data_IF_131917778842
#
_entry.id   IF_131917778842
#
_cell.length_a   1.000
_cell.length_b   1.000
_cell.length_c   1.000
_cell.angle_alpha   90.00
_cell.angle_beta   90.00
_cell.angle_gamma   90.00
#
_symmetry.space_group_name_H-M   'P 1'
#
loop_
_entity.id
_entity.type
_entity.pdbx_description
1 polymer ?
#
# COMPACT_ATOMS: atom_id res chain seq x y z
N UNK A 1 21.15 19.65 -15.57
CA UNK A 1 20.65 19.01 -16.91
C UNK A 1 21.60 18.32 -17.48
N UNK A 2 21.39 17.15 -17.80
CA UNK A 2 22.33 16.05 -18.41
C UNK A 2 21.93 16.14 -19.94
N UNK A 3 23.08 16.83 -20.73
CA UNK A 3 23.50 16.66 -22.12
C UNK A 3 22.94 15.62 -22.56
N UNK A 4 22.00 15.61 -23.70
CA UNK A 4 21.34 14.72 -24.03
C UNK A 4 22.15 13.95 -25.50
N UNK A 5 22.54 12.45 -25.35
CA UNK A 5 23.55 11.91 -26.15
C UNK A 5 23.26 12.29 -27.45
N UNK A 6 23.95 12.50 -28.83
CA UNK A 6 23.76 12.25 -30.22
C UNK A 6 22.99 10.88 -30.51
N UNK A 7 22.10 10.84 -31.29
CA UNK A 7 21.20 9.62 -31.87
C UNK A 7 22.47 8.94 -32.26
N UNK A 8 23.52 9.68 -32.91
CA UNK A 8 24.65 8.53 -33.89
C UNK A 8 25.28 7.80 -32.11
N UNK A 9 25.54 8.54 -31.26
CA UNK A 9 25.82 7.51 -29.87
C UNK A 9 25.78 6.61 -29.69
N UNK A 10 23.52 6.83 -29.57
CA UNK A 10 22.90 5.69 -29.13
C UNK A 10 23.00 4.17 -30.03
N UNK A 11 23.22 5.03 -31.19
CA UNK A 11 22.98 3.67 -32.51
C UNK A 11 24.24 2.60 -32.18
N UNK A 12 25.61 3.79 -31.97
CA UNK A 12 26.66 2.88 -32.08
C UNK A 12 27.17 2.00 -31.20
N UNK A 13 26.18 2.63 -29.93
CA UNK A 13 25.98 1.85 -28.55
C UNK A 13 25.53 0.96 -28.71
N UNK A 14 24.22 0.53 -29.55
CA UNK A 14 23.63 -0.07 -30.02
C UNK A 14 24.00 -1.67 -30.81
N UNK A 15 25.23 -0.92 -31.49
CA UNK A 15 25.75 -2.34 -32.46
C UNK A 15 26.80 -2.98 -31.67
N UNK A 16 27.68 -2.40 -31.04
CA UNK A 16 28.65 -2.49 -30.32
C UNK A 16 27.99 -3.47 -29.10
N UNK A 17 26.68 -3.04 -28.56
CA UNK A 17 26.06 -4.14 -27.27
C UNK A 17 25.65 -5.46 -27.83
N UNK A 18 24.75 -5.31 -28.99
CA UNK A 18 24.63 -6.75 -30.11
C UNK A 18 25.70 -7.39 -30.63
N UNK A 19 26.85 -6.71 -30.55
CA UNK A 19 27.87 -7.96 -31.07
C UNK A 19 28.66 -8.23 -29.84
N UNK A 20 28.19 -8.33 -28.43
CA UNK A 20 28.78 -8.74 -27.12
C UNK A 20 30.17 -8.07 -27.12
N UNK A 21 30.23 -6.82 -27.72
CA UNK A 21 31.85 -6.12 -27.03
C UNK A 21 32.35 -5.64 -26.09
N UNK A 22 33.08 -6.23 -25.49
CA UNK A 22 33.31 -5.89 -23.71
C UNK A 22 33.60 -4.76 -23.13
N UNK A 23 32.80 -3.99 -22.57
CA UNK A 23 32.94 -2.67 -21.76
C UNK A 23 33.71 -1.81 -22.32
N UNK A 24 34.71 -2.68 -21.73
CA UNK A 24 36.36 -1.69 -22.14
C UNK A 24 36.84 -1.17 -23.09
N UNK A 25 36.24 -2.21 -24.63
CA UNK A 25 36.90 -1.85 -25.85
C UNK A 25 35.72 -0.59 -25.88
N UNK A 26 34.48 -0.91 -25.45
CA UNK A 26 33.22 0.32 -26.00
C UNK A 26 33.71 2.08 -25.28
N UNK A 27 34.15 1.69 -24.47
CA UNK A 27 34.68 3.17 -23.16
C UNK A 27 35.54 3.76 -24.31
N UNK A 28 36.59 2.95 -25.14
CA UNK A 28 38.01 3.48 -25.85
C UNK A 28 36.97 3.77 -27.12
N UNK A 29 36.38 3.59 -27.62
CA UNK A 29 35.62 3.89 -28.85
C UNK A 29 34.89 4.91 -28.79
N UNK A 30 34.26 5.13 -27.38
CA UNK A 30 33.13 6.32 -27.24
C UNK A 30 33.38 6.83 -26.15
N UNK A 31 34.45 7.19 -26.15
CA UNK A 31 35.21 7.82 -24.30
C UNK A 31 34.34 9.24 -23.60
N UNK A 32 33.28 9.50 -24.45
CA UNK A 32 32.27 10.44 -23.77
C UNK A 32 30.82 9.79 -23.34
N UNK A 33 30.81 8.26 -23.25
CA UNK A 33 30.27 7.50 -22.30
C UNK A 33 30.70 7.04 -21.19
N UNK A 34 29.41 7.03 -19.82
CA UNK A 34 29.96 6.56 -18.51
C UNK A 34 29.50 5.13 -18.73
N UNK A 35 30.17 4.35 -17.55
CA UNK A 35 29.89 3.15 -17.99
C UNK A 35 28.25 2.37 -17.51
N UNK A 36 27.79 3.89 -16.43
CA UNK A 36 26.26 3.53 -16.19
C UNK A 36 25.35 4.08 -17.58
N UNK A 37 25.66 4.31 -18.20
CA UNK A 37 25.20 4.84 -19.61
C UNK A 37 25.07 3.29 -20.26
N UNK A 38 26.28 2.90 -20.45
CA UNK A 38 26.74 1.23 -21.38
C UNK A 38 25.37 0.45 -20.73
N UNK A 39 25.66 0.05 -19.23
CA UNK A 39 24.90 -0.73 -18.29
C UNK A 39 23.09 -0.62 -18.71
N UNK A 40 22.86 0.87 -19.06
CA UNK A 40 21.57 1.04 -18.13
C UNK A 40 21.25 0.53 -20.36
N UNK A 41 21.60 1.32 -21.08
CA UNK A 41 21.35 0.58 -22.61
C UNK A 41 21.26 -1.27 -22.72
N UNK A 42 22.35 -1.49 -22.14
CA UNK A 42 22.22 -2.64 -22.34
C UNK A 42 21.13 -3.68 -21.41
N UNK A 43 20.65 -3.08 -20.31
CA UNK A 43 19.51 -3.90 -19.97
C UNK A 43 18.39 -3.12 -20.68
N UNK A 44 18.14 -2.08 -21.56
CA UNK A 44 17.34 -1.56 -22.13
C UNK A 44 16.87 -2.82 -23.63
N UNK A 45 17.67 -3.56 -24.51
CA UNK A 45 18.26 -4.32 -25.36
C UNK A 45 18.54 -5.50 -25.11
N UNK A 46 18.63 -5.86 -24.04
CA UNK A 46 18.63 -7.08 -23.64
C UNK A 46 17.58 -7.93 -23.25
N UNK A 47 16.59 -8.34 -24.30
CA UNK A 47 14.79 -7.76 -24.12
C UNK A 47 14.17 -9.62 -23.81
N UNK A 48 15.67 -10.18 -22.70
CA UNK A 48 15.04 -11.16 -22.01
C UNK A 48 15.40 -11.95 -20.53
N UNK A 49 16.13 -10.36 -20.34
CA UNK A 49 16.09 -9.96 -18.67
C UNK A 49 14.75 -9.38 -18.27
N UNK A 50 13.97 -11.13 -18.25
CA UNK A 50 12.83 -10.77 -16.92
C UNK A 50 13.22 -10.44 -15.61
N UNK A 51 13.39 -9.33 -15.43
CA UNK A 51 13.77 -8.41 -13.76
C UNK A 51 12.76 -9.40 -13.05
N UNK A 52 13.15 -11.30 -12.32
CA UNK A 52 12.50 -11.41 -11.36
C UNK A 52 13.09 -10.47 -10.68
N UNK A 53 12.70 -9.52 -10.28
CA UNK A 53 13.20 -8.86 -9.01
C UNK A 53 12.48 -9.70 -7.68
N UNK A 54 13.68 -10.77 -7.80
CA UNK A 54 14.24 -11.10 -6.07
C UNK A 54 14.77 -10.62 -5.77
N UNK A 55 14.40 -9.54 -5.45
CA UNK A 55 14.99 -8.68 -4.49
C UNK A 55 15.21 -9.62 -2.92
N UNK A 56 16.23 -9.03 -1.98
CA UNK A 56 16.57 -9.62 -1.01
C UNK A 56 15.35 -10.18 -0.29
N UNK A 57 15.09 -11.70 -0.04
CA UNK A 57 14.11 -12.57 0.25
C UNK A 57 14.01 -11.62 1.91
N UNK A 58 12.86 -11.49 2.22
CA UNK A 58 12.65 -10.98 3.19
C UNK A 58 12.80 -11.84 4.65
N UNK A 59 13.76 -11.97 5.52
CA UNK A 59 14.02 -12.29 6.56
C UNK A 59 12.60 -12.87 7.48
N UNK A 60 11.70 -12.23 7.74
CA UNK A 60 10.28 -12.67 7.84
C UNK A 60 9.09 -12.90 6.64
N UNK A 61 8.54 -14.69 7.60
CA UNK A 61 7.82 -14.97 6.40
C UNK A 61 6.32 -13.79 6.23
N UNK A 62 6.00 -14.22 5.11
CA UNK A 62 4.37 -13.13 5.22
C UNK A 62 3.49 -13.32 6.08
N UNK A 63 3.46 -14.43 6.45
CA UNK A 63 2.53 -15.06 7.84
C UNK A 63 2.64 -14.04 9.00
N UNK A 64 4.46 -14.32 9.27
CA UNK A 64 4.42 -13.73 10.79
C UNK A 64 4.52 -12.60 10.61
N UNK A 65 5.08 -11.49 9.24
CA UNK A 65 4.35 -10.13 9.51
C UNK A 65 3.16 -9.87 9.90
N UNK A 66 2.47 -10.54 9.13
CA UNK A 66 0.65 -10.43 9.47
C UNK A 66 0.20 -10.65 10.91
N UNK A 67 0.65 -11.59 11.47
CA UNK A 67 1.10 -12.03 12.74
C UNK A 67 1.26 -10.56 13.89
N UNK A 68 2.33 -10.62 13.33
CA UNK A 68 2.92 -9.35 14.36
C UNK A 68 2.38 -7.84 14.21
N UNK A 69 1.78 -7.78 13.06
CA UNK A 69 1.29 -6.44 12.93
C UNK A 69 -0.45 -6.52 13.57
N UNK A 70 -0.99 -7.56 12.96
CA UNK A 70 -2.74 -7.87 14.14
C UNK A 70 -2.03 -7.77 15.27
N UNK A 71 -1.66 -8.14 15.73
CA UNK A 71 -0.87 -8.11 17.53
C UNK A 71 -0.75 -6.82 18.09
N UNK A 72 0.02 -6.00 17.13
CA UNK A 72 0.08 -4.57 17.69
C UNK A 72 -1.23 -3.48 17.30
N UNK A 73 -2.19 -4.39 16.46
CA UNK A 73 -3.28 -3.79 16.33
C UNK A 73 -4.42 -3.54 17.18
N UNK A 74 -4.33 -5.11 17.79
CA UNK A 74 -5.04 -5.94 19.23
C UNK A 74 -4.72 -5.62 20.32
N UNK A 75 -3.49 -4.82 20.72
CA UNK A 75 -2.91 -4.06 22.08
C UNK A 75 -2.09 -5.76 22.52
N UNK A 76 -1.66 -6.78 21.93
CA UNK A 76 -1.40 -7.70 22.54
C UNK A 76 0.36 -7.48 22.15
N UNK A 77 0.95 -6.64 21.58
CA UNK A 77 2.02 -6.09 21.57
C UNK A 77 2.23 -4.41 21.51
N UNK A 78 3.24 -4.38 22.59
CA UNK A 78 3.82 -2.77 22.82
C UNK A 78 4.20 -2.10 21.59
N UNK A 79 3.34 -2.41 20.31
CA UNK A 79 3.50 -1.75 18.93
C UNK A 79 5.26 -2.40 18.74
N UNK A 80 5.82 -1.47 17.52
CA UNK A 80 7.06 -1.62 16.73
C UNK A 80 8.29 -2.38 18.31
N UNK A 81 8.24 -1.61 19.29
CA UNK A 81 9.55 -2.45 20.35
C UNK A 81 8.83 -3.65 20.56
N UNK A 82 7.71 -4.33 21.09
CA UNK A 82 7.18 -5.26 21.11
C UNK A 82 7.83 -6.30 20.51
N UNK A 83 7.35 -5.79 18.97
CA UNK A 83 8.04 -6.60 17.95
C UNK A 83 9.28 -7.04 17.34
N UNK A 84 9.66 -5.69 18.04
CA UNK A 84 11.44 -6.57 18.05
C UNK A 84 11.81 -7.34 19.01
N UNK A 85 10.87 -7.29 20.40
CA UNK A 85 11.67 -8.50 21.50
C UNK A 85 11.06 -9.93 20.80
N UNK A 86 9.95 -9.95 20.92
CA UNK A 86 8.87 -10.99 19.57
C UNK A 86 10.20 -11.90 18.41
N UNK A 87 10.44 -10.91 17.78
CA UNK A 87 11.40 -11.16 16.80
C UNK A 87 12.75 -12.07 17.19
N UNK A 88 13.18 -11.17 18.44
CA UNK A 88 14.36 -11.22 19.37
C UNK A 88 14.41 -13.11 19.42
N UNK A 89 13.14 -13.08 20.04
CA UNK A 89 13.10 -14.77 20.61
C UNK A 89 13.01 -15.52 19.94
N UNK A 90 12.55 -15.48 18.65
CA UNK A 90 12.15 -16.38 17.70
C UNK A 90 13.30 -16.77 16.43
N UNK A 91 14.57 -15.94 17.40
CA UNK A 91 15.82 -15.67 16.37
C UNK A 91 16.16 -14.96 15.10
N UNK A 92 15.55 -13.96 14.82
CA UNK A 92 15.02 -13.11 14.15
C UNK A 92 15.81 -11.45 14.77
N UNK A 93 16.67 -11.35 14.87
CA UNK A 93 17.06 -9.97 15.42
C UNK A 93 16.76 -8.98 14.55
N UNK A 94 15.97 -8.06 14.40
CA UNK A 94 15.71 -6.91 13.69
C UNK A 94 15.33 -5.47 14.50
N UNK A 95 15.28 -4.62 13.49
CA UNK A 95 16.10 -2.94 14.58
C UNK A 95 14.41 -2.61 14.25
N UNK A 96 14.29 -1.34 15.41
CA UNK A 96 12.77 -1.19 15.32
C UNK A 96 12.51 -0.04 14.52
N UNK A 97 13.53 0.46 13.66
CA UNK A 97 13.27 0.59 12.52
C UNK A 97 12.95 -0.17 11.10
N UNK A 98 13.40 -1.19 11.12
CA UNK A 98 13.12 -2.25 10.18
C UNK A 98 12.13 -2.86 10.31
N UNK A 99 11.41 -2.75 11.91
CA UNK A 99 10.10 -3.20 11.89
C UNK A 99 9.42 -2.11 11.29
N UNK A 100 9.42 -0.81 11.51
CA UNK A 100 8.30 0.32 11.19
C UNK A 100 8.41 0.17 9.71
N UNK A 101 9.59 0.00 8.63
CA UNK A 101 9.77 -0.34 7.48
C UNK A 101 8.77 -1.39 6.92
N UNK A 102 8.93 -2.66 7.31
CA UNK A 102 8.59 -3.58 7.27
C UNK A 102 6.93 -3.53 7.24
N UNK A 103 6.22 -2.71 8.37
CA UNK A 103 4.80 -2.27 8.54
C UNK A 103 4.33 -1.51 8.12
N UNK A 104 5.35 -0.28 7.41
CA UNK A 104 4.82 0.65 5.97
C UNK A 104 5.02 0.04 4.96
N UNK A 105 5.98 -0.90 4.63
CA UNK A 105 5.96 -1.56 3.15
C UNK A 105 5.03 -2.89 2.70
N UNK A 106 4.79 -3.64 3.91
CA UNK A 106 3.58 -4.28 4.06
C UNK A 106 2.31 -3.31 4.26
N UNK A 107 1.79 -2.29 3.02
CA UNK A 107 0.75 -1.99 3.71
C UNK A 107 -0.84 -3.21 3.83
N UNK A 108 -0.32 -3.59 4.99
CA UNK A 108 -1.56 -3.83 5.60
C UNK A 108 -2.69 -2.72 5.93
N UNK A 109 -2.89 -2.31 4.26
CA UNK A 109 -4.28 -1.47 4.54
C UNK A 109 -5.52 -2.38 4.72
N UNK A 110 -5.69 -2.51 6.30
CA UNK A 110 -6.74 -2.46 6.93
C UNK A 110 -7.95 -1.08 6.71
N UNK A 111 -6.73 -0.27 6.18
CA UNK A 111 -7.10 1.48 6.57
C UNK A 111 -7.89 1.86 5.78
N UNK A 112 -8.14 1.35 4.13
CA UNK A 112 -8.13 2.20 2.87
C UNK A 112 -9.33 1.78 2.11
N UNK A 113 -10.18 1.26 2.52
CA UNK A 113 -11.55 0.84 2.70
C UNK A 113 -12.55 0.82 3.57
N UNK A 114 -12.67 2.66 3.78
CA UNK A 114 -14.14 2.66 4.58
C UNK A 114 -15.23 1.81 4.02
N UNK A 115 -15.43 1.83 2.80
CA UNK A 115 -16.30 1.14 1.86
C UNK A 115 -16.61 -0.67 2.56
N UNK A 116 -15.78 -0.60 3.43
CA UNK A 116 -16.14 -2.31 3.70
C UNK A 116 -16.27 -2.52 5.49
N UNK A 117 -16.28 -1.35 5.99
CA UNK A 117 -16.57 -0.79 7.85
C UNK A 117 -18.11 -0.77 7.81
N UNK A 118 -18.90 -1.73 8.19
CA UNK A 118 -20.11 -1.68 8.29
C UNK A 118 -20.52 -0.71 9.20
N UNK A 119 -19.54 0.01 10.26
CA UNK A 119 -20.01 1.12 10.95
C UNK A 119 -20.02 2.52 10.07
N UNK A 120 -19.42 2.61 9.28
CA UNK A 120 -19.23 3.45 8.44
C UNK A 120 -21.02 3.49 7.44
N UNK A 121 -21.88 2.61 7.44
CA UNK A 121 -22.69 3.11 6.84
C UNK A 121 -23.82 3.39 8.06
N UNK A 122 -24.01 3.08 9.79
CA UNK A 122 -24.34 3.22 10.45
C UNK A 122 -24.22 5.06 11.02
N UNK A 123 -22.82 5.19 10.20
CA UNK A 123 -22.47 7.03 10.84
C UNK A 123 -22.89 7.39 9.60
N UNK A 124 -23.09 7.12 8.10
CA UNK A 124 -23.77 7.86 6.92
C UNK A 124 -25.50 7.84 7.33
N UNK A 125 -25.83 6.99 7.75
CA UNK A 125 -27.33 7.01 8.17
C UNK A 125 -27.97 7.83 9.43
N UNK A 126 -26.57 7.68 10.21
CA UNK A 126 -27.34 8.97 11.66
C UNK A 126 -27.07 10.66 10.52
N UNK A 127 -26.16 10.73 10.33
CA UNK A 127 -25.83 12.04 9.03
C UNK A 127 -27.27 11.86 8.28
N UNK A 128 -27.54 11.57 7.46
CA UNK A 128 -28.64 11.67 7.35
C UNK A 128 -30.40 11.66 7.80
N UNK A 129 -30.40 11.14 9.09
CA UNK A 129 -31.13 11.16 10.10
C UNK A 129 -31.17 12.50 10.78
N UNK A 130 -30.00 13.13 10.63
CA UNK A 130 -29.36 14.85 11.36
C UNK A 130 -29.79 15.52 10.28
N UNK A 131 -29.83 15.61 9.30
CA UNK A 131 -29.79 16.42 7.81
C UNK A 131 -31.61 16.67 7.72
N UNK A 132 -32.34 15.23 7.95
CA UNK A 132 -33.60 15.12 8.34
C UNK A 132 -34.22 16.83 9.02
N UNK A 133 -33.29 17.37 9.92
CA UNK A 133 -33.96 18.31 10.72
C UNK A 133 -33.93 19.70 9.90
N UNK A 134 -35.48 20.13 10.21
CA UNK A 134 -35.82 21.21 9.61
C UNK A 134 -34.74 22.78 10.57
N UNK A 135 -34.31 22.53 11.53
CA UNK A 135 -33.24 23.17 11.55
C UNK A 135 -31.62 22.87 11.99
N UNK A 136 -30.56 23.51 11.93
CA UNK A 136 -29.83 23.21 12.06
C UNK A 136 -29.37 23.18 13.64
N UNK A 137 -28.52 22.83 14.61
CA UNK A 137 -28.49 22.92 15.58
C UNK A 137 -27.53 24.08 16.30
N UNK A 138 -27.52 25.03 16.87
CA UNK A 138 -27.21 26.01 17.62
C UNK A 138 -26.43 25.99 18.24
N UNK A 139 -26.48 24.44 19.46
CA UNK A 139 -25.17 24.58 20.37
C UNK A 139 -24.46 23.36 20.15
N UNK A 140 -23.46 23.05 20.90
CA UNK A 140 -22.91 21.78 20.90
C UNK A 140 -23.59 20.69 21.66
N UNK A 141 -24.45 21.00 22.63
CA UNK A 141 -25.37 20.31 23.67
C UNK A 141 -26.97 20.12 22.66
N UNK A 142 -27.33 20.33 22.12
CA UNK A 142 -28.44 20.43 21.32
C UNK A 142 -27.90 19.54 20.14
N UNK A 143 -26.74 19.28 19.76
CA UNK A 143 -26.36 18.60 18.74
C UNK A 143 -25.80 17.14 19.40
N UNK A 144 -25.64 17.08 20.30
CA UNK A 144 -25.29 15.49 21.12
C UNK A 144 -26.34 14.93 21.64
N UNK A 145 -27.76 16.02 21.84
CA UNK A 145 -29.16 15.40 22.21
C UNK A 145 -29.62 14.72 20.75
N UNK A 146 -29.71 15.92 19.81
CA UNK A 146 -29.86 14.80 18.54
C UNK A 146 -29.50 13.94 17.90
N UNK A 147 -28.01 13.73 18.19
CA UNK A 147 -27.43 12.93 17.83
C UNK A 147 -27.74 11.19 18.65
N UNK A 148 -27.85 11.16 19.57
CA UNK A 148 -28.42 10.55 21.29
C UNK A 148 -29.66 10.51 20.81
N UNK A 149 -31.23 11.04 20.60
CA UNK A 149 -32.45 11.17 19.91
C UNK A 149 -32.36 9.79 18.39
N UNK A 150 -31.52 9.98 17.58
CA UNK A 150 -31.28 9.04 16.67
C UNK A 150 -30.81 8.06 16.63
N UNK A 151 -29.27 8.03 17.80
CA UNK A 151 -28.85 6.69 17.29
C UNK A 151 -29.77 5.99 18.50
N UNK A 152 -30.27 5.70 19.25
CA UNK A 152 -31.24 5.08 19.98
C UNK A 152 -32.61 4.75 19.03
N UNK A 153 -33.00 5.22 17.74
CA UNK A 153 -33.73 5.02 16.90
C UNK A 153 -32.78 3.89 15.88
N UNK A 154 -32.13 3.60 15.79
CA UNK A 154 -30.85 2.67 14.96
C UNK A 154 -31.59 1.27 15.57
N UNK A 155 -32.20 0.95 14.19
CA UNK A 155 -32.86 -1.06 15.03
C UNK A 155 -31.68 -1.63 14.72
N UNK A 156 -32.25 -2.88 15.64
CA UNK A 156 -31.10 -4.08 15.20
C UNK A 156 -31.26 -4.70 13.54
N UNK A 157 -32.87 -4.71 13.15
CA UNK A 157 -32.55 -5.17 11.95
C UNK A 157 -31.90 -3.67 11.05
N UNK A 158 -31.73 -2.86 11.11
CA UNK A 158 -31.24 -1.77 10.51
C UNK A 158 -29.58 -1.94 10.23
N UNK A 159 -28.88 -2.45 11.47
CA UNK A 159 -27.56 -3.09 11.71
C UNK A 159 -27.66 -4.20 11.21
N UNK A 160 -28.21 -5.54 10.81
CA UNK A 160 -28.17 -6.64 10.13
C UNK A 160 -28.49 -6.03 8.93
N UNK A 161 -29.10 -5.34 7.70
CA UNK A 161 -29.01 -5.19 6.66
C UNK A 161 -27.71 -4.87 6.57
N UNK A 162 -27.13 -3.68 7.18
CA UNK A 162 -25.44 -3.44 6.55
C UNK A 162 -24.54 -4.69 7.11
N UNK A 163 -24.83 -5.67 7.37
CA UNK A 163 -23.94 -6.72 7.45
C UNK A 163 -24.25 -7.86 6.58
N UNK A 164 -25.71 -8.24 6.39
CA UNK A 164 -26.34 -8.98 5.16
C UNK A 164 -25.58 -7.92 3.55
N UNK A 165 -25.38 -7.17 3.55
CA UNK A 165 -24.78 -5.77 2.16
C UNK A 165 -23.48 -6.48 2.20
N UNK A 166 -22.23 -6.43 3.17
CA UNK A 166 -21.17 -7.17 3.35
C UNK A 166 -20.77 -8.05 2.14
N UNK A 167 -21.36 -9.00 1.87
CA UNK A 167 -20.80 -10.07 0.70
C UNK A 167 -20.92 -9.52 -0.80
N UNK A 168 -21.90 -8.55 -1.12
CA UNK A 168 -22.53 -8.11 -2.25
C UNK A 168 -20.76 -7.06 -2.32
N UNK A 169 -20.72 -6.51 -1.32
CA UNK A 169 -19.93 -4.94 -1.52
C UNK A 169 -18.23 -5.51 -1.60
N UNK A 170 -18.10 -6.51 -0.93
CA UNK A 170 -16.58 -7.37 -0.95
C UNK A 170 -16.67 -7.58 -2.56
N UNK A 171 -17.51 -8.37 -3.16
CA UNK A 171 -17.73 -8.60 -4.71
C UNK A 171 -17.75 -7.27 -5.21
N UNK A 172 -18.11 -6.75 -5.48
CA UNK A 172 -17.85 -5.38 -5.95
C UNK A 172 -16.36 -4.37 -5.62
N UNK A 173 -16.23 -4.43 -4.66
CA UNK A 173 -14.18 -4.50 -4.37
C UNK A 173 -13.57 -5.35 -5.24
N UNK A 174 -13.99 -6.47 -4.91
CA UNK A 174 -12.94 -7.25 -5.80
C UNK A 174 -13.24 -6.98 -7.33
N UNK A 175 -14.16 -6.17 -7.99
CA UNK A 175 -14.63 -6.25 -9.42
C UNK A 175 -14.16 -4.76 -9.53
N UNK A 176 -13.85 -3.94 -8.66
CA UNK A 176 -13.23 -3.00 -8.65
C UNK A 176 -11.54 -2.94 -8.50
N UNK A 177 -10.57 -4.27 -7.88
CA UNK A 177 -9.44 -4.52 -7.96
C UNK A 177 -8.84 -3.50 -6.85
N UNK A 178 -10.08 -3.34 -6.09
CA UNK A 178 -9.62 -2.67 -4.93
C UNK A 178 -9.40 -0.96 -5.21
N UNK A 179 -10.29 -0.61 -6.13
CA UNK A 179 -10.97 0.64 -6.44
C UNK A 179 -12.07 1.30 -5.51
N UNK A 180 -12.34 2.56 -5.47
CA UNK A 180 -13.55 3.02 -4.63
C UNK A 180 -14.93 2.31 -5.88
N UNK A 181 -15.57 1.47 -4.67
CA UNK A 181 -16.61 0.88 -5.59
C UNK A 181 -17.81 1.78 -4.47
N UNK A 182 -18.55 1.71 -5.44
CA UNK A 182 -20.50 2.56 -5.58
C UNK A 182 -20.93 1.46 -4.38
N UNK A 183 -21.37 1.81 -3.43
CA UNK A 183 -22.45 0.82 -2.93
C UNK A 183 -23.53 1.71 -2.01
#
# INVERSE_FOLDING_TARGET
>A
MTKPILSETQNALKVLLQEKTPYSQIIKLLPNISKSIIGNHNQTFSGDAQHTNVGRVSKISAKAQRYIATSIRNGRMDGPKGAVRFLASQFIPMTTSGVKKMLKKKDLRLEESPDLNPIEHVWYQLKRRLDNYMTKPTTKEELANRISVKWDKITQKECLQYIDSMPSRIEAVIKSKGGPASF
#
